data_IF_087539036343
#
_entry.id   IF_087539036343
#
_cell.length_a   1.000
_cell.length_b   1.000
_cell.length_c   1.000
_cell.angle_alpha   90.00
_cell.angle_beta   90.00
_cell.angle_gamma   90.00
#
_symmetry.space_group_name_H-M   'P 1'
#
loop_
_entity.id
_entity.type
_entity.pdbx_description
1 polymer ?
#
# COMPACT_ATOMS: atom_id res chain seq x y z
N UNK A 1 8.76 30.16 0.49
CA UNK A 1 8.72 28.96 0.53
C UNK A 1 6.95 28.54 0.39
N UNK A 2 6.49 28.26 -1.38
CA UNK A 2 5.02 28.20 -1.22
C UNK A 2 4.27 27.30 -0.05
N UNK A 3 3.48 27.35 -0.53
CA UNK A 3 2.30 26.96 0.38
C UNK A 3 1.68 25.77 -0.06
N UNK A 4 3.07 24.64 0.12
CA UNK A 4 2.85 23.34 -0.66
C UNK A 4 2.07 22.26 0.42
N UNK A 5 1.06 22.11 -0.09
CA UNK A 5 0.14 20.85 0.21
C UNK A 5 0.59 19.74 -0.06
N UNK A 6 0.54 18.87 0.62
CA UNK A 6 1.43 17.62 0.46
C UNK A 6 0.41 17.35 -0.70
N UNK A 7 0.92 16.36 -1.98
CA UNK A 7 0.30 16.10 -2.68
C UNK A 7 -0.17 15.08 -2.90
N UNK A 8 -1.50 14.46 -2.95
CA UNK A 8 -2.04 13.45 -2.44
C UNK A 8 -3.55 13.39 -3.57
N UNK A 9 -4.03 12.12 -2.95
CA UNK A 9 -5.24 11.60 -3.44
C UNK A 9 -5.90 10.50 -2.72
N UNK A 10 -7.17 11.17 -1.72
CA UNK A 10 -7.90 10.26 -0.97
C UNK A 10 -8.86 9.46 -1.44
N UNK A 11 -9.12 8.39 -0.91
CA UNK A 11 -10.39 7.33 -0.52
C UNK A 11 -11.56 8.02 -0.01
N UNK A 12 -12.10 8.99 -0.17
CA UNK A 12 -13.33 9.71 -0.08
C UNK A 12 -14.49 8.66 0.52
N UNK A 13 -14.24 7.82 -0.31
CA UNK A 13 -15.52 6.91 0.07
C UNK A 13 -15.39 6.00 1.48
N UNK A 14 -13.88 5.68 1.82
CA UNK A 14 -13.38 5.21 3.01
C UNK A 14 -13.50 6.40 4.24
N UNK A 15 -13.64 7.36 3.98
CA UNK A 15 -13.58 8.27 4.76
C UNK A 15 -15.12 8.78 5.19
N UNK A 16 -16.17 8.78 4.18
CA UNK A 16 -17.54 8.90 4.20
C UNK A 16 -18.10 7.46 4.78
N UNK A 17 -17.80 6.32 4.36
CA UNK A 17 -18.37 4.82 5.08
C UNK A 17 -18.04 4.39 6.19
N UNK A 18 -16.68 4.59 6.11
CA UNK A 18 -15.96 3.79 7.78
C UNK A 18 -15.12 4.81 8.49
N UNK A 19 -14.85 6.04 8.57
CA UNK A 19 -14.71 6.87 9.04
C UNK A 19 -13.04 6.77 9.48
N UNK A 20 -12.38 6.66 8.09
CA UNK A 20 -10.97 5.58 8.19
C UNK A 20 -10.37 7.33 7.07
N UNK A 21 -9.45 7.46 7.51
CA UNK A 21 -8.06 8.32 6.72
C UNK A 21 -7.51 7.25 5.82
N UNK A 22 -7.41 7.34 4.35
CA UNK A 22 -6.96 6.28 3.50
C UNK A 22 -6.40 7.13 2.50
N UNK A 23 -5.56 6.73 1.69
CA UNK A 23 -5.03 7.33 0.20
C UNK A 23 -3.80 6.98 0.01
N UNK A 24 -3.21 7.91 -0.87
CA UNK A 24 -2.10 7.81 -1.99
C UNK A 24 -1.14 9.41 -2.21
N UNK A 25 0.36 9.57 -2.17
CA UNK A 25 0.30 11.03 -2.24
C UNK A 25 1.02 10.56 -3.43
N UNK A 26 1.09 11.50 -4.32
CA UNK A 26 1.30 11.97 -5.28
C UNK A 26 2.76 12.31 -6.07
N UNK A 27 3.34 12.34 -7.14
CA UNK A 27 4.32 12.61 -7.50
C UNK A 27 4.93 14.05 -7.74
N UNK A 28 3.29 14.70 -7.78
CA UNK A 28 3.59 16.42 -7.79
C UNK A 28 4.67 17.19 -7.48
N UNK A 29 5.42 17.60 -7.97
CA UNK A 29 6.86 18.46 -8.11
C UNK A 29 8.09 17.43 -7.93
N UNK A 30 8.13 16.50 -7.68
CA UNK A 30 9.10 15.57 -7.54
C UNK A 30 8.41 15.01 -6.07
N UNK A 31 7.41 15.01 -5.41
CA UNK A 31 7.49 15.01 -4.05
C UNK A 31 7.49 13.08 -3.70
N UNK A 32 8.87 12.96 -3.86
CA UNK A 32 9.38 11.46 -3.42
C UNK A 32 9.28 11.08 -2.02
N UNK A 33 8.85 10.25 -1.65
CA UNK A 33 9.00 9.97 0.12
C UNK A 33 9.77 8.56 0.16
N UNK A 34 10.15 7.99 -1.02
CA UNK A 34 11.57 6.31 -0.86
C UNK A 34 12.86 6.95 -0.49
N UNK A 35 12.50 6.47 0.90
CA UNK A 35 13.84 6.49 2.05
C UNK A 35 15.12 5.61 1.51
N UNK A 36 14.74 4.52 0.56
CA UNK A 36 15.73 3.56 0.12
C UNK A 36 15.63 3.43 -1.31
N UNK A 37 16.13 5.16 -1.83
CA UNK A 37 16.08 5.48 -3.03
C UNK A 37 17.49 5.80 -3.53
N UNK A 38 17.46 6.22 -4.12
CA UNK A 38 19.26 7.10 -4.71
C UNK A 38 19.17 8.47 -4.06
N UNK A 39 17.99 9.42 -3.92
CA UNK A 39 17.38 10.16 -3.11
C UNK A 39 18.15 10.53 -1.95
N UNK A 40 18.78 11.55 -1.73
CA UNK A 40 19.57 12.20 -0.29
C UNK A 40 18.50 12.07 1.01
N UNK A 41 18.90 11.29 1.65
CA UNK A 41 17.51 11.17 2.78
C UNK A 41 17.35 12.65 3.22
N UNK A 42 18.25 13.30 3.17
CA UNK A 42 17.89 14.49 3.87
C UNK A 42 16.39 15.32 3.74
N UNK A 43 16.52 15.26 1.87
CA UNK A 43 15.34 15.77 1.24
C UNK A 43 14.23 14.98 0.98
N UNK A 44 14.48 13.66 1.10
CA UNK A 44 13.58 12.39 1.78
C UNK A 44 12.69 13.04 2.79
N UNK A 45 13.63 13.04 4.23
CA UNK A 45 13.16 13.52 5.26
C UNK A 45 12.20 14.41 5.11
N UNK A 46 12.86 15.79 4.95
CA UNK A 46 12.46 17.06 4.74
C UNK A 46 10.82 16.71 4.41
N UNK A 47 10.27 16.31 3.29
CA UNK A 47 8.78 15.90 2.47
C UNK A 47 8.07 14.80 3.29
N UNK A 48 9.03 13.69 4.58
CA UNK A 48 8.56 12.85 5.07
C UNK A 48 7.73 14.13 6.25
N UNK A 49 8.45 14.43 6.93
CA UNK A 49 8.05 15.79 8.05
C UNK A 49 6.98 16.84 7.63
N UNK A 50 6.80 17.40 6.15
CA UNK A 50 5.47 18.06 5.47
C UNK A 50 4.39 16.86 5.82
N UNK A 51 4.70 15.69 4.96
CA UNK A 51 3.38 14.56 4.86
C UNK A 51 2.86 14.38 6.44
N UNK A 52 4.14 14.36 7.37
CA UNK A 52 3.45 13.82 8.95
C UNK A 52 2.89 15.12 9.80
N UNK A 53 3.33 16.30 9.32
CA UNK A 53 2.67 17.44 9.99
C UNK A 53 1.08 17.98 9.61
N UNK A 54 1.06 17.60 8.39
CA UNK A 54 -0.50 17.31 7.64
C UNK A 54 -1.24 16.25 8.43
N UNK A 55 -0.94 15.35 8.95
CA UNK A 55 -1.61 14.03 9.43
C UNK A 55 -1.50 13.83 10.66
N UNK A 56 -0.60 14.86 11.62
CA UNK A 56 0.44 14.77 12.84
C UNK A 56 -1.42 14.91 13.64
N UNK A 57 -2.62 15.89 13.80
CA UNK A 57 -3.44 15.58 15.02
C UNK A 57 -3.71 14.42 14.85
N UNK A 58 -4.56 13.66 13.61
CA UNK A 58 -5.20 12.54 13.87
C UNK A 58 -4.47 11.50 14.17
N UNK A 59 -3.17 11.52 13.71
CA UNK A 59 -2.40 10.46 13.86
C UNK A 59 -0.77 10.77 14.38
N UNK A 60 -0.74 10.45 15.47
CA UNK A 60 0.46 10.79 16.47
C UNK A 60 1.38 9.93 16.31
N UNK A 61 1.12 8.45 15.68
CA UNK A 61 2.31 7.61 15.22
C UNK A 61 1.90 7.16 13.68
N UNK A 62 3.23 7.35 13.52
CA UNK A 62 3.23 7.10 11.66
C UNK A 62 4.41 5.48 11.53
N UNK A 63 3.63 4.70 11.13
CA UNK A 63 4.66 3.26 10.82
C UNK A 63 4.65 3.03 9.60
N UNK A 64 6.05 2.84 8.80
CA UNK A 64 6.56 2.66 7.91
C UNK A 64 7.51 1.21 8.12
N UNK A 65 8.37 1.03 6.84
CA UNK A 65 9.66 0.20 7.24
C UNK A 65 9.74 0.05 5.54
N UNK A 66 11.36 -0.60 5.65
CA UNK A 66 12.04 -1.40 5.12
C UNK A 66 11.20 -2.38 4.25
N UNK A 67 10.84 -2.12 3.20
CA UNK A 67 10.03 -3.21 2.14
C UNK A 67 11.00 -4.25 1.49
N UNK A 68 10.85 -5.31 1.71
CA UNK A 68 11.81 -6.24 1.14
C UNK A 68 10.78 -7.24 0.02
N UNK A 69 9.54 -7.21 -0.60
CA UNK A 69 8.67 -7.87 -1.52
C UNK A 69 8.31 -8.84 -0.89
N UNK A 70 8.53 -9.41 0.51
CA UNK A 70 8.10 -10.26 1.12
C UNK A 70 6.37 -10.46 1.38
N UNK A 71 6.15 -11.36 2.44
CA UNK A 71 5.01 -11.45 3.21
C UNK A 71 5.19 -11.58 4.53
N UNK A 72 5.99 -10.70 5.13
CA UNK A 72 5.49 -10.61 6.59
C UNK A 72 4.53 -8.84 7.22
N UNK A 73 3.59 -9.62 7.75
CA UNK A 73 2.84 -8.65 8.33
C UNK A 73 2.79 -8.33 9.49
N UNK A 74 3.33 -6.78 10.33
CA UNK A 74 3.05 -6.75 11.69
C UNK A 74 1.92 -6.30 11.78
N UNK A 75 1.27 -6.92 13.57
CA UNK A 75 0.50 -5.97 13.92
C UNK A 75 0.71 -5.16 14.92
N UNK A 76 0.56 -3.97 15.13
CA UNK A 76 0.67 -2.99 16.03
C UNK A 76 -0.57 -2.44 16.94
N UNK A 77 0.17 -2.84 18.42
CA UNK A 77 -1.01 -3.32 19.55
C UNK A 77 -1.10 -2.07 20.40
N UNK A 78 -0.11 -0.94 19.88
CA UNK A 78 -0.21 0.32 20.90
C UNK A 78 0.40 1.52 19.45
N UNK A 79 -0.07 2.62 19.55
CA UNK A 79 0.94 3.96 19.29
C UNK A 79 2.04 4.23 19.84
N UNK A 80 2.24 4.38 19.22
CA UNK A 80 3.98 4.97 19.72
C UNK A 80 4.09 6.13 18.87
N UNK A 81 4.26 7.17 20.16
CA UNK A 81 4.52 8.78 19.48
C UNK A 81 5.49 8.96 18.87
N UNK A 82 5.49 9.09 17.27
CA UNK A 82 6.55 9.74 16.13
C UNK A 82 6.19 8.60 15.53
N UNK A 83 7.38 8.02 14.87
CA UNK A 83 7.56 7.50 13.88
C UNK A 83 8.20 5.72 14.36
N UNK A 84 7.78 4.84 14.14
CA UNK A 84 8.00 3.36 14.15
C UNK A 84 8.39 3.20 12.57
N UNK A 85 10.04 2.93 12.75
CA UNK A 85 10.39 2.21 11.04
C UNK A 85 10.23 0.77 11.28
N UNK A 86 10.30 -0.14 10.57
CA UNK A 86 10.51 -1.39 10.88
C UNK A 86 11.29 -2.08 9.85
N UNK A 87 12.03 -3.15 9.85
CA UNK A 87 12.85 -4.00 8.77
C UNK A 87 12.21 -5.23 8.20
N UNK A 88 12.02 -5.49 7.17
CA UNK A 88 11.69 -6.61 6.16
C UNK A 88 10.59 -6.71 6.43
N UNK A 89 9.57 -5.41 6.32
CA UNK A 89 7.89 -5.93 6.73
C UNK A 89 7.20 -5.41 5.47
N UNK A 90 6.11 -5.59 5.17
CA UNK A 90 5.62 -5.34 3.64
C UNK A 90 3.95 -5.29 3.86
N UNK A 91 3.73 -4.96 5.03
CA UNK A 91 2.18 -4.95 6.00
C UNK A 91 2.21 -4.48 6.81
N UNK A 92 1.06 -4.39 7.17
CA UNK A 92 1.01 -3.44 8.19
C UNK A 92 -0.23 -3.38 9.29
N UNK A 93 -0.56 -4.01 10.31
CA UNK A 93 -2.22 -3.60 10.37
C UNK A 93 -2.65 -3.59 12.28
N UNK A 94 -3.86 -3.04 12.58
CA UNK A 94 -3.74 -1.72 13.69
C UNK A 94 -5.29 -2.18 13.76
N UNK A 95 -5.69 -2.32 15.08
CA UNK A 95 -7.14 -1.91 15.91
C UNK A 95 -6.88 -0.68 16.61
N UNK A 96 -6.04 0.17 16.44
CA UNK A 96 -5.59 0.93 17.56
C UNK A 96 -5.98 2.75 16.67
N UNK A 97 -6.50 3.50 17.19
CA UNK A 97 -7.27 4.81 16.62
C UNK A 97 -5.93 5.91 16.66
N UNK A 98 -5.16 6.73 15.97
CA UNK A 98 -3.85 7.29 16.02
C UNK A 98 -2.92 6.59 15.33
N UNK A 99 -3.13 5.70 14.78
CA UNK A 99 -2.02 4.75 14.33
C UNK A 99 -2.14 5.15 12.47
N UNK A 100 -1.03 5.34 11.89
CA UNK A 100 -1.25 5.60 10.37
C UNK A 100 -0.01 4.64 10.03
N UNK A 101 -0.90 3.75 9.27
CA UNK A 101 -0.09 2.61 8.83
C UNK A 101 0.31 3.38 6.89
N UNK A 102 1.52 3.37 6.80
CA UNK A 102 2.38 3.48 5.48
C UNK A 102 2.83 2.40 4.65
N UNK A 103 2.77 2.11 3.56
CA UNK A 103 3.62 1.38 2.56
C UNK A 103 4.17 2.89 1.03
N UNK A 104 5.33 2.33 1.20
CA UNK A 104 6.34 2.94 -0.36
C UNK A 104 5.96 2.03 -1.73
N UNK A 105 5.28 2.87 -3.08
CA UNK A 105 4.92 2.13 -3.89
C UNK A 105 5.64 2.46 -5.09
N UNK A 106 5.97 1.94 -5.75
CA UNK A 106 6.01 3.11 -7.72
C UNK A 106 5.93 1.24 -8.41
N UNK A 107 4.73 1.02 -9.29
CA UNK A 107 3.93 0.30 -9.62
C UNK A 107 3.30 -0.88 -8.37
N UNK A 108 4.15 -1.80 -7.66
CA UNK A 108 3.13 -2.15 -6.21
C UNK A 108 2.37 -1.78 -6.13
N UNK A 109 1.18 -2.82 -5.99
CA UNK A 109 -0.07 -2.42 -5.33
C UNK A 109 -0.24 -2.44 -3.91
N UNK A 110 -0.36 -1.15 -3.53
CA UNK A 110 -0.85 -1.01 -2.33
C UNK A 110 -2.74 -1.49 -2.14
N UNK A 111 -2.46 -2.31 -0.75
CA UNK A 111 -3.97 -3.35 -0.71
C UNK A 111 -4.30 -2.61 0.60
N UNK A 112 -5.43 -2.02 0.43
CA UNK A 112 -6.23 -1.39 1.56
C UNK A 112 -7.30 -2.22 2.58
N UNK A 113 -7.08 -3.17 3.69
CA UNK A 113 -8.24 -3.81 4.52
C UNK A 113 -8.42 -3.30 5.55
N UNK A 114 -10.25 -3.37 5.75
CA UNK A 114 -10.69 -2.70 6.92
C UNK A 114 -11.64 -3.93 7.52
N UNK A 115 -12.06 -3.76 8.49
CA UNK A 115 -13.04 -4.62 8.93
C UNK A 115 -13.77 -3.52 10.15
N UNK A 116 -14.69 -2.76 9.83
CA UNK A 116 -15.34 -1.56 9.69
C UNK A 116 -16.02 -2.41 11.26
N UNK A 117 -16.62 -3.24 11.74
CA UNK A 117 -17.26 -3.54 13.18
C UNK A 117 -16.08 -3.66 14.16
N UNK A 118 -15.22 -4.29 13.44
CA UNK A 118 -13.99 -4.57 14.57
C UNK A 118 -12.82 -3.20 14.73
N UNK A 119 -12.98 -2.15 13.88
CA UNK A 119 -12.21 -1.04 13.69
C UNK A 119 -10.68 -1.39 13.31
N UNK A 120 -10.68 -2.91 12.94
CA UNK A 120 -9.61 -3.04 12.29
C UNK A 120 -8.92 -2.58 10.78
N UNK A 121 -7.76 -2.45 10.90
CA UNK A 121 -7.26 -2.00 9.68
C UNK A 121 -5.93 -2.74 9.15
N UNK A 122 -5.76 -3.41 7.97
CA UNK A 122 -4.20 -3.60 7.77
C UNK A 122 -4.12 -3.00 5.75
N UNK A 123 -2.54 -2.34 5.72
CA UNK A 123 -2.14 -1.65 4.96
C UNK A 123 -1.16 -2.77 4.01
N UNK A 124 -0.72 -3.51 2.96
CA UNK A 124 0.10 -4.66 2.64
C UNK A 124 0.85 -3.70 1.39
N UNK A 125 2.09 -4.22 0.92
CA UNK A 125 2.67 -3.89 -0.55
C UNK A 125 2.74 -5.26 -0.82
N UNK A 126 1.94 -5.26 -1.79
CA UNK A 126 2.06 -6.17 -3.45
C UNK A 126 2.73 -6.23 -4.29
N UNK A 127 3.84 -6.11 -4.67
CA UNK A 127 4.82 -6.82 -5.59
C UNK A 127 4.56 -8.27 -6.48
N UNK A 128 4.90 -8.43 -7.06
CA UNK A 128 4.91 -9.69 -7.58
C UNK A 128 5.16 -10.98 -6.81
N UNK A 129 6.55 -10.59 -5.97
CA UNK A 129 6.94 -11.48 -5.01
C UNK A 129 5.61 -11.51 -4.02
N UNK A 130 5.40 -10.81 -3.22
CA UNK A 130 4.67 -10.76 -2.25
C UNK A 130 3.37 -10.97 -2.53
N UNK A 131 2.42 -10.87 -3.90
CA UNK A 131 1.46 -11.44 -4.18
C UNK A 131 1.57 -13.13 -4.67
N UNK A 132 2.62 -13.81 -5.61
CA UNK A 132 3.33 -14.69 -6.16
C UNK A 132 3.02 -15.85 -4.16
N UNK A 133 4.06 -15.59 -3.21
CA UNK A 133 4.03 -15.70 -1.73
C UNK A 133 2.58 -15.51 -0.98
N UNK A 134 1.49 -15.17 -1.49
CA UNK A 134 0.61 -14.84 -0.76
C UNK A 134 0.44 -13.64 0.49
N UNK A 135 0.87 -12.28 0.35
CA UNK A 135 0.39 -11.18 0.99
C UNK A 135 -0.79 -11.10 1.17
N UNK A 136 -1.67 -10.84 0.52
CA UNK A 136 -3.22 -10.79 1.06
C UNK A 136 -3.54 -11.97 1.72
N UNK A 137 -3.27 -13.08 1.93
CA UNK A 137 -3.70 -14.54 3.12
C UNK A 137 -3.29 -14.06 4.12
N UNK A 138 -1.62 -14.07 3.83
CA UNK A 138 -0.90 -13.24 5.41
C UNK A 138 -1.80 -11.90 6.06
N UNK A 139 -2.26 -11.20 5.12
CA UNK A 139 -3.01 -9.91 6.01
C UNK A 139 -4.27 -9.94 6.47
N UNK A 140 -5.28 -11.03 6.04
CA UNK A 140 -6.22 -11.48 6.24
C UNK A 140 -6.01 -12.53 7.21
N UNK A 141 -4.99 -13.48 7.57
CA UNK A 141 -4.71 -14.38 8.35
C UNK A 141 -4.39 -13.34 9.74
N UNK A 142 -3.75 -12.38 9.78
CA UNK A 142 -3.24 -11.58 10.65
C UNK A 142 -4.46 -10.69 11.47
N UNK A 143 -5.76 -10.06 10.74
CA UNK A 143 -6.69 -9.59 10.69
C UNK A 143 -8.10 -10.66 11.83
N UNK A 144 -7.86 -12.29 11.34
CA UNK A 144 -8.18 -13.12 11.42
C UNK A 144 -7.94 -13.23 12.99
N UNK A 145 -6.64 -13.39 13.14
CA UNK A 145 -6.08 -13.86 14.63
C UNK A 145 -6.22 -12.55 15.10
N UNK A 146 -5.75 -11.62 15.01
CA UNK A 146 -6.02 -10.18 16.15
C UNK A 146 -6.93 -9.95 16.50
N UNK A 147 -7.93 -9.83 15.44
CA UNK A 147 -9.41 -8.68 15.23
C UNK A 147 -10.15 -9.65 15.41
N UNK A 148 -10.27 -11.03 15.46
CA UNK A 148 -11.31 -12.07 15.29
C UNK A 148 -12.20 -12.05 14.06
N UNK A 149 -11.63 -11.27 13.07
CA UNK A 149 -12.39 -10.99 11.81
C UNK A 149 -12.98 -12.10 10.75
N UNK A 150 -14.25 -12.05 10.36
CA UNK A 150 -14.53 -12.71 9.23
C UNK A 150 -13.88 -12.51 8.06
N UNK A 151 -13.44 -13.20 6.81
CA UNK A 151 -13.00 -12.92 5.61
C UNK A 151 -14.33 -12.12 5.06
N UNK A 152 -15.63 -12.54 5.15
CA UNK A 152 -17.10 -11.68 4.63
C UNK A 152 -16.89 -10.91 5.12
N UNK A 153 -16.53 -10.32 6.51
CA UNK A 153 -16.44 -8.65 6.80
C UNK A 153 -15.74 -7.81 6.44
N UNK A 154 -13.92 -8.32 5.70
CA UNK A 154 -13.42 -7.42 4.90
C UNK A 154 -14.32 -6.65 4.02
N UNK A 155 -13.47 -5.58 3.84
CA UNK A 155 -13.62 -4.59 2.60
C UNK A 155 -12.21 -4.32 2.42
N UNK A 156 -11.83 -4.71 0.95
CA UNK A 156 -10.63 -5.05 0.12
C UNK A 156 -10.43 -3.48 -0.95
N UNK A 157 -9.63 -2.81 -0.99
CA UNK A 157 -9.81 -1.71 -2.11
C UNK A 157 -7.33 -2.14 -2.43
N UNK A 158 -7.93 -2.22 -3.75
CA UNK A 158 -6.73 -2.53 -4.86
C UNK A 158 -6.35 -0.91 -5.21
N UNK A 159 -4.90 -0.44 -4.47
CA UNK A 159 -4.76 0.85 -5.03
C UNK A 159 -4.10 1.18 -5.82
N UNK A 160 -3.64 2.54 -6.45
CA UNK A 160 -3.01 2.87 -7.52
C UNK A 160 -1.65 2.09 -7.72
N UNK A 161 -1.11 1.41 -9.04
CA UNK A 161 -0.19 1.02 -8.94
C UNK A 161 -0.31 0.63 -10.73
N UNK A 162 0.74 -0.66 -10.95
CA UNK A 162 1.18 -0.97 -12.48
C UNK A 162 -0.38 -1.98 -13.06
N UNK A 163 -0.69 -0.97 -14.46
CA UNK A 163 -1.79 -2.20 -14.88
C UNK A 163 -1.64 -3.40 -15.85
N UNK A 164 -1.74 -4.24 -16.10
CA UNK A 164 -1.60 -5.24 -17.06
C UNK A 164 -1.29 -5.27 -18.42
N UNK A 165 -1.60 -3.97 -18.76
CA UNK A 165 -0.86 -3.53 -20.57
C UNK A 165 0.29 -3.07 -19.99
N UNK A 166 0.87 -2.40 -19.23
CA UNK A 166 2.27 -1.89 -19.02
C UNK A 166 3.17 -2.48 -17.94
N UNK A 167 2.94 -3.98 -17.69
CA UNK A 167 3.50 -4.71 -16.91
C UNK A 167 3.75 -5.82 -17.19
N UNK A 168 4.70 -5.98 -18.27
CA UNK A 168 5.45 -7.52 -19.23
C UNK A 168 6.14 -7.78 -18.36
N UNK A 169 6.00 -8.90 -18.27
CA UNK A 169 7.04 -9.91 -17.08
C UNK A 169 7.94 -10.89 -18.10
N UNK A 170 8.75 -11.45 -17.75
CA UNK A 170 9.80 -12.46 -18.03
C UNK A 170 8.78 -13.43 -17.93
N UNK A 171 9.34 -14.91 -18.19
CA UNK A 171 8.91 -16.39 -17.92
C UNK A 171 8.68 -17.17 -16.65
N UNK A 172 9.65 -16.40 -15.90
CA UNK A 172 9.77 -17.01 -14.41
C UNK A 172 8.90 -16.18 -13.77
N UNK A 173 8.56 -15.03 -13.79
CA UNK A 173 7.53 -14.00 -13.35
C UNK A 173 6.42 -14.27 -13.21
N UNK A 174 5.79 -14.53 -14.69
CA UNK A 174 4.71 -15.49 -15.17
C UNK A 174 4.45 -16.40 -14.71
N UNK A 175 5.67 -17.52 -14.51
CA UNK A 175 5.12 -18.71 -13.59
C UNK A 175 5.07 -18.95 -12.31
N UNK A 176 5.36 -17.80 -11.73
CA UNK A 176 5.29 -17.88 -10.34
C UNK A 176 3.99 -16.98 -9.85
N UNK A 177 3.56 -16.38 -10.81
CA UNK A 177 2.22 -15.81 -10.95
C UNK A 177 1.15 -16.63 -10.82
N UNK A 178 0.81 -17.50 -11.93
CA UNK A 178 -0.16 -18.64 -12.39
C UNK A 178 0.01 -19.65 -11.89
N UNK A 179 1.53 -19.94 -11.24
CA UNK A 179 1.16 -21.76 -10.96
C UNK A 179 1.61 -22.45 -11.99
N UNK A 180 1.56 -22.18 -13.08
CA UNK A 180 2.10 -23.07 -14.77
C UNK A 180 3.48 -22.47 -14.63
N UNK A 181 3.87 -23.39 -15.51
CA UNK A 181 5.10 -23.13 -16.49
C UNK A 181 4.98 -22.52 -17.68
N UNK A 182 5.83 -21.05 -17.60
CA UNK A 182 5.67 -20.37 -18.40
C UNK A 182 6.80 -20.08 -19.33
N UNK A 183 6.82 -20.32 -20.83
CA UNK A 183 7.69 -20.49 -22.06
C UNK A 183 8.21 -18.69 -22.36
N UNK A 184 7.55 -17.94 -22.54
CA UNK A 184 7.79 -16.84 -22.53
C UNK A 184 7.44 -15.54 -21.76
N UNK A 185 7.70 -14.41 -22.46
CA UNK A 185 7.06 -12.99 -21.38
C UNK A 185 5.89 -12.92 -21.77
N UNK A 186 5.01 -12.84 -20.76
CA UNK A 186 3.38 -12.45 -20.51
C UNK A 186 2.92 -10.70 -19.84
N UNK A 187 2.27 -10.17 -19.98
CA UNK A 187 1.51 -9.38 -19.74
C UNK A 187 0.65 -9.78 -18.35
N UNK A 188 0.72 -8.76 -17.11
CA UNK A 188 0.15 -9.43 -16.05
C UNK A 188 -0.68 -8.42 -14.98
N UNK A 189 -1.86 -8.82 -14.91
CA UNK A 189 -2.58 -7.52 -13.86
C UNK A 189 -2.54 -7.96 -12.59
N UNK A 190 -1.20 -7.77 -11.47
CA UNK A 190 -1.52 -7.82 -10.38
C UNK A 190 -2.89 -8.03 -9.85
N UNK A 191 -3.93 -6.30 -9.93
CA UNK A 191 -4.57 -5.99 -9.07
C UNK A 191 -5.92 -7.74 -9.52
N UNK A 192 -5.65 -8.10 -10.98
CA UNK A 192 -6.70 -8.86 -11.43
C UNK A 192 -6.35 -10.17 -10.61
N UNK A 193 -5.38 -10.50 -10.69
CA UNK A 193 -4.39 -11.46 -9.61
C UNK A 193 -4.99 -11.52 -8.04
N UNK A 194 -4.75 -10.57 -7.50
CA UNK A 194 -5.38 -9.88 -5.79
C UNK A 194 -7.04 -10.16 -6.12
N UNK A 195 -7.57 -9.63 -7.14
CA UNK A 195 -8.86 -9.47 -7.20
C UNK A 195 -9.52 -10.93 -6.88
N UNK A 196 -8.76 -12.03 -7.64
CA UNK A 196 -8.92 -13.27 -7.80
C UNK A 196 -8.56 -14.51 -6.17
N UNK A 197 -7.84 -14.13 -5.83
CA UNK A 197 -7.16 -14.20 -4.60
C UNK A 197 -8.28 -13.95 -2.79
N UNK A 198 -8.73 -12.48 -3.41
CA UNK A 198 -9.70 -12.20 -2.75
C UNK A 198 -10.87 -13.11 -2.47
N UNK A 199 -11.60 -13.01 -3.61
CA UNK A 199 -12.30 -14.17 -3.59
C UNK A 199 -12.61 -15.38 -3.36
N UNK A 200 -10.91 -16.19 -3.89
CA UNK A 200 -10.82 -17.34 -2.81
C UNK A 200 -10.96 -17.42 -1.24
N UNK A 201 -10.57 -16.26 -0.79
CA UNK A 201 -10.16 -16.23 0.67
C UNK A 201 -11.90 -15.65 1.05
N UNK A 202 -12.78 -15.19 0.56
CA UNK A 202 -14.33 -14.63 0.62
C UNK A 202 -14.42 -13.75 0.68
N UNK A 203 -13.60 -12.61 0.83
CA UNK A 203 -13.30 -11.33 1.15
C UNK A 203 -14.81 -10.46 0.55
N UNK A 204 -15.51 -10.00 1.85
CA UNK A 204 -16.93 -9.53 1.41
C UNK A 204 -16.88 -8.47 0.36
N UNK A 205 -16.38 -7.67 -0.58
CA UNK A 205 -16.17 -6.57 -0.71
C UNK A 205 -15.13 -6.23 -1.53
N UNK A 206 -14.55 -5.95 -2.42
CA UNK A 206 -13.51 -5.77 -3.40
C UNK A 206 -13.43 -4.52 -4.12
N UNK A 207 -12.65 -3.38 -4.24
CA UNK A 207 -12.88 -2.66 -5.36
C UNK A 207 -11.28 -1.97 -5.80
N UNK A 208 -11.11 -1.83 -6.75
CA UNK A 208 -10.05 -1.44 -7.83
C UNK A 208 -10.03 -0.12 -8.20
N UNK A 209 -8.52 0.25 -7.59
CA UNK A 209 -8.24 1.88 -8.20
C UNK A 209 -8.50 1.82 -9.75
N UNK A 210 -8.55 2.80 -10.81
CA UNK A 210 -8.83 2.85 -12.32
C UNK A 210 -7.24 3.30 -12.68
N UNK A 211 -6.66 3.94 -11.67
CA UNK A 211 -5.38 4.06 -12.24
C UNK A 211 -4.16 3.44 -12.29
N UNK A 212 -3.34 3.55 -13.30
CA UNK A 212 -1.80 3.02 -13.45
C UNK A 212 -0.60 4.04 -13.16
N UNK A 213 0.54 3.54 -12.85
CA UNK A 213 1.36 4.54 -12.41
C UNK A 213 2.10 4.58 -13.59
N UNK A 214 1.93 3.90 -14.54
CA UNK A 214 2.85 3.95 -15.68
C UNK A 214 2.01 4.92 -17.03
N UNK A 215 1.25 4.61 -16.88
CA UNK A 215 0.27 5.26 -17.65
C UNK A 215 -0.03 6.95 -17.54
N UNK A 216 -0.52 7.19 -16.47
CA UNK A 216 -0.24 8.32 -15.34
C UNK A 216 1.08 9.10 -14.70
N UNK A 217 1.79 8.62 -15.56
CA UNK A 217 3.52 8.76 -14.87
C UNK A 217 3.53 10.33 -14.71
N UNK A 218 2.50 11.37 -15.05
CA UNK A 218 2.53 12.58 -14.48
C UNK A 218 2.22 13.06 -13.39
N UNK A 219 1.52 11.98 -12.88
CA UNK A 219 0.54 12.12 -11.49
C UNK A 219 1.25 10.98 -10.04
N UNK A 220 1.79 10.00 -10.71
CA UNK A 220 2.29 8.94 -10.10
C UNK A 220 3.77 8.57 -10.40
N UNK A 221 4.88 8.17 -9.37
CA UNK A 221 6.17 7.63 -9.62
C UNK A 221 5.59 5.90 -10.07
N UNK A 222 6.64 5.82 -11.05
CA UNK A 222 6.57 4.48 -11.94
C UNK A 222 7.81 3.63 -11.95
N UNK A 223 8.14 2.81 -11.19
CA UNK A 223 9.73 1.79 -11.71
C UNK A 223 9.78 1.78 -13.07
N UNK A 224 8.79 1.33 -14.08
CA UNK A 224 8.78 0.29 -15.32
C UNK A 224 8.68 1.81 -16.05
N UNK A 225 8.33 2.77 -16.34
CA UNK A 225 8.25 3.98 -17.14
C UNK A 225 9.89 4.61 -16.83
N UNK A 226 10.22 4.67 -15.95
CA UNK A 226 11.43 5.52 -15.54
C UNK A 226 13.49 4.53 -15.51
N UNK A 227 12.92 3.60 -15.66
CA UNK A 227 13.64 2.64 -15.74
C UNK A 227 14.47 2.25 -14.66
N UNK A 228 13.49 2.51 -13.26
CA UNK A 228 14.23 2.27 -11.80
C UNK A 228 14.50 3.45 -11.65
N UNK A 229 14.85 4.72 -12.17
CA UNK A 229 15.54 5.95 -11.55
C UNK A 229 14.39 6.74 -10.75
N UNK A 230 13.13 6.51 -10.76
CA UNK A 230 12.25 7.40 -10.25
C UNK A 230 11.72 7.28 -8.59
N UNK A 231 11.14 8.37 -8.08
CA UNK A 231 10.55 8.16 -6.43
C UNK A 231 9.54 7.24 -5.75
N UNK A 232 9.31 7.47 -4.68
CA UNK A 232 8.68 6.54 -4.29
C UNK A 232 7.08 7.30 -3.84
N UNK A 233 6.05 6.74 -4.07
CA UNK A 233 4.95 7.41 -3.33
C UNK A 233 4.55 6.80 -2.24
N UNK A 234 3.95 7.33 -1.19
CA UNK A 234 3.40 6.98 0.00
C UNK A 234 1.70 6.33 0.10
N UNK A 235 1.33 4.99 -0.06
CA UNK A 235 -0.03 5.00 0.55
C UNK A 235 -0.03 5.02 1.62
N UNK A 236 -1.34 5.70 2.45
CA UNK A 236 -1.50 5.15 3.94
C UNK A 236 -2.80 5.17 4.33
N UNK A 237 -3.18 4.15 5.47
CA UNK A 237 -4.44 4.35 6.23
C UNK A 237 -4.11 4.62 7.71
N UNK A 238 -5.54 4.57 7.77
CA UNK A 238 -5.79 4.98 9.27
C UNK A 238 -6.96 4.74 9.89
N UNK A 239 -7.00 5.04 11.03
CA UNK A 239 -8.14 5.28 12.24
C UNK A 239 -8.13 6.65 12.78
N UNK A 240 -8.48 7.57 12.52
CA UNK A 240 -8.01 9.15 13.08
C UNK A 240 -8.38 8.74 14.77
N UNK A 241 -7.61 9.70 15.54
CA UNK A 241 -8.33 10.57 16.80
C UNK A 241 -9.42 11.02 17.04
N UNK A 242 -10.41 10.79 17.77
CA UNK A 242 -11.74 11.39 17.65
C UNK A 242 -11.02 13.51 18.03
#
# INVERSE_FOLDING_TARGET
MGDGAVPRMELREWAERFGLVAGITTRGHGFSLGLWSAESVGQVMTRWRAFRAVQQRPFPSVILSHQVHGTEVCWHEAPIDGWLILEGVDGHATARRGVLLTVTVADCIPIYLAVPQKGAIALLHAGWRGTAAGILERGVDVLRRQASAKAADIVMHCGVGICGRCYEVGSEVAGALTGAAASASAQVDLRELLVHQAQELGIGAVTVSPWCTAHDHDRFFSHRASGGGDGRQVAYLGSPLA
#
